data_IF_662864742948
#
_entry.id   IF_662864742948
#
_cell.length_a   1.000
_cell.length_b   1.000
_cell.length_c   1.000
_cell.angle_alpha   90.00
_cell.angle_beta   90.00
_cell.angle_gamma   90.00
#
_symmetry.space_group_name_H-M   'P 1'
#
loop_
_entity.id
_entity.type
_entity.pdbx_description
1 polymer ?
#
# COMPACT_ATOMS: atom_id res chain seq x y z
N UNK A 1 2.85 4.04 17.93
CA UNK A 1 3.87 4.89 16.68
C UNK A 1 4.81 3.70 16.32
N UNK A 2 5.54 3.30 17.72
CA UNK A 2 6.59 2.02 16.69
C UNK A 2 6.47 0.54 15.96
N UNK A 3 4.92 -0.30 16.36
CA UNK A 3 4.71 -1.41 15.74
C UNK A 3 4.31 -1.00 14.12
N UNK A 4 3.72 0.25 13.74
CA UNK A 4 3.35 0.17 12.50
C UNK A 4 4.70 0.71 11.28
N UNK A 5 5.46 1.16 12.20
CA UNK A 5 7.48 0.96 11.72
C UNK A 5 7.73 -0.40 11.15
N UNK A 6 7.54 -1.22 12.26
CA UNK A 6 8.33 -2.59 12.20
C UNK A 6 7.52 -3.32 11.03
N UNK A 7 5.70 -3.22 11.15
CA UNK A 7 4.87 -4.31 10.16
C UNK A 7 5.21 -3.61 8.52
N UNK A 8 5.41 -1.88 8.12
CA UNK A 8 6.27 -1.58 7.15
C UNK A 8 7.69 -2.07 6.95
N UNK A 9 8.20 -2.74 7.39
CA UNK A 9 9.85 -2.95 7.81
C UNK A 9 10.20 -4.51 7.49
N UNK A 10 8.97 -4.78 7.50
CA UNK A 10 8.63 -6.58 7.09
C UNK A 10 8.08 -6.82 5.98
N UNK A 11 7.51 -6.12 5.44
CA UNK A 11 6.20 -6.28 4.08
C UNK A 11 7.28 -7.20 3.39
N UNK A 12 8.43 -7.02 2.74
CA UNK A 12 8.72 -8.06 1.65
C UNK A 12 8.79 -9.59 2.45
N UNK A 13 8.68 -9.71 3.76
CA UNK A 13 9.05 -10.77 4.42
C UNK A 13 7.50 -11.49 4.42
N UNK A 14 6.13 -10.85 4.86
CA UNK A 14 4.97 -11.02 4.81
C UNK A 14 4.68 -11.19 3.46
N UNK A 15 4.85 -11.15 2.05
CA UNK A 15 4.72 -10.96 0.84
C UNK A 15 5.18 -12.95 0.49
N UNK A 16 6.73 -12.62 1.09
CA UNK A 16 7.06 -14.32 1.17
C UNK A 16 6.59 -15.36 1.55
N UNK A 17 6.60 -15.30 3.17
CA UNK A 17 5.01 -16.25 3.30
C UNK A 17 3.89 -16.65 2.83
N UNK A 18 3.53 -15.55 2.57
CA UNK A 18 2.11 -15.59 1.21
C UNK A 18 2.59 -16.31 0.20
N UNK A 19 3.39 -15.98 -0.61
CA UNK A 19 3.78 -16.96 -1.66
C UNK A 19 4.20 -18.05 -1.60
N UNK A 20 4.80 -18.45 -0.19
CA UNK A 20 5.27 -19.99 -0.20
C UNK A 20 3.78 -20.88 0.33
N UNK A 21 3.00 -20.05 1.25
CA UNK A 21 1.54 -20.99 2.11
C UNK A 21 0.93 -21.01 0.61
N UNK A 22 1.22 -20.31 -0.37
CA UNK A 22 0.13 -20.67 -1.45
C UNK A 22 0.78 -21.08 -2.89
N UNK A 23 1.62 -21.55 -2.46
CA UNK A 23 2.78 -21.97 -3.70
C UNK A 23 2.20 -23.11 -4.60
N UNK A 24 1.62 -24.16 -4.14
CA UNK A 24 0.86 -25.00 -4.49
C UNK A 24 -0.23 -24.90 -5.30
N UNK A 25 -1.39 -23.73 -5.11
CA UNK A 25 -2.34 -23.40 -5.49
C UNK A 25 -1.57 -22.40 -6.87
N UNK A 26 -0.88 -21.61 -6.83
CA UNK A 26 -0.41 -20.84 -7.58
C UNK A 26 0.58 -21.86 -8.96
N UNK A 27 1.38 -23.17 -8.18
CA UNK A 27 1.71 -24.03 -9.43
C UNK A 27 0.49 -24.65 -10.23
N UNK A 28 -0.56 -25.09 -9.46
CA UNK A 28 -1.91 -25.63 -10.25
C UNK A 28 -2.66 -24.79 -10.99
N UNK A 29 -2.58 -23.31 -10.83
CA UNK A 29 -4.12 -22.52 -11.38
C UNK A 29 -3.38 -21.73 -12.10
N UNK A 30 -2.49 -20.60 -11.30
CA UNK A 30 -1.96 -19.51 -11.43
C UNK A 30 -0.56 -19.59 -12.55
N UNK A 31 0.28 -20.72 -12.66
CA UNK A 31 1.04 -20.59 -13.48
C UNK A 31 0.88 -20.74 -14.88
N UNK A 32 1.49 -19.42 -15.72
CA UNK A 32 1.46 -19.41 -17.25
C UNK A 32 1.87 -20.81 -17.84
N UNK A 33 2.76 -21.41 -17.49
CA UNK A 33 3.70 -22.83 -18.21
C UNK A 33 3.11 -23.83 -17.33
N UNK A 34 1.80 -23.95 -16.47
CA UNK A 34 1.23 -25.23 -16.03
C UNK A 34 1.48 -26.28 -16.87
N UNK A 35 1.09 -26.21 -18.55
CA UNK A 35 0.75 -27.24 -18.99
C UNK A 35 2.19 -27.69 -19.98
N UNK A 36 3.13 -27.23 -19.72
CA UNK A 36 4.32 -27.45 -20.26
C UNK A 36 5.28 -28.75 -19.55
N UNK A 37 5.34 -29.28 -19.66
CA UNK A 37 6.23 -30.68 -19.19
C UNK A 37 7.40 -30.50 -19.10
N UNK A 38 8.31 -29.49 -19.59
CA UNK A 38 9.67 -29.27 -20.02
C UNK A 38 9.99 -28.40 -19.10
N UNK A 39 9.41 -27.80 -18.35
CA UNK A 39 10.08 -26.72 -16.90
C UNK A 39 9.22 -26.16 -15.93
N UNK A 40 9.32 -27.08 -14.93
CA UNK A 40 9.33 -26.90 -13.45
C UNK A 40 8.71 -25.34 -13.37
N UNK A 41 7.97 -24.60 -13.63
CA UNK A 41 7.81 -23.17 -13.17
C UNK A 41 7.49 -22.76 -11.57
N UNK A 42 7.30 -24.04 -10.81
CA UNK A 42 7.74 -23.67 -9.13
C UNK A 42 6.87 -23.03 -8.55
N UNK A 43 6.06 -21.88 -9.59
CA UNK A 43 5.48 -20.42 -9.49
C UNK A 43 6.39 -19.43 -9.45
N UNK A 44 7.22 -19.75 -10.04
CA UNK A 44 8.54 -18.24 -10.31
C UNK A 44 8.19 -17.25 -11.68
N UNK A 45 7.39 -18.50 -12.57
CA UNK A 45 6.99 -17.29 -13.99
C UNK A 45 5.71 -16.62 -13.42
N UNK A 46 4.80 -16.91 -12.88
CA UNK A 46 3.88 -16.28 -12.09
C UNK A 46 4.51 -14.88 -10.94
N UNK A 47 5.33 -15.24 -10.64
CA UNK A 47 6.01 -14.12 -10.02
C UNK A 47 6.73 -13.34 -10.23
N UNK A 48 7.19 -13.46 -11.76
CA UNK A 48 7.96 -13.06 -12.63
C UNK A 48 6.97 -11.94 -13.50
N UNK A 49 5.97 -12.45 -13.43
CA UNK A 49 5.10 -11.75 -14.59
C UNK A 49 4.47 -10.34 -13.78
N UNK A 50 4.21 -10.99 -12.58
CA UNK A 50 3.63 -10.11 -11.01
C UNK A 50 4.64 -8.68 -10.87
N UNK A 51 5.84 -9.20 -11.13
CA UNK A 51 6.68 -7.90 -10.76
C UNK A 51 6.99 -7.27 -11.73
N UNK A 52 6.96 -7.48 -13.41
CA UNK A 52 6.95 -6.71 -14.73
C UNK A 52 5.78 -5.62 -14.23
N UNK A 53 4.56 -6.19 -13.93
CA UNK A 53 3.71 -5.49 -13.59
C UNK A 53 3.30 -4.57 -12.47
N UNK A 54 4.22 -4.95 -11.61
CA UNK A 54 4.49 -3.72 -10.62
C UNK A 54 4.99 -2.46 -10.75
N UNK A 55 6.26 -3.27 -11.38
CA UNK A 55 7.01 -1.78 -12.00
C UNK A 55 6.63 -0.81 -12.94
N UNK A 56 5.99 -1.18 -13.20
CA UNK A 56 5.45 -0.12 -14.31
C UNK A 56 4.00 0.66 -14.09
N UNK A 57 3.78 -0.25 -12.89
CA UNK A 57 2.55 0.72 -12.18
C UNK A 57 3.60 1.96 -10.64
N UNK A 58 4.49 1.13 -10.74
CA UNK A 58 4.86 2.06 -9.15
C UNK A 58 5.44 2.94 -10.41
N UNK A 59 6.51 3.24 -11.96
CA UNK A 59 6.72 4.25 -12.61
C UNK A 59 5.67 4.94 -12.45
N UNK A 60 4.70 4.86 -12.65
CA UNK A 60 3.49 5.60 -13.14
C UNK A 60 3.40 6.23 -11.67
N UNK A 61 3.19 5.59 -10.73
CA UNK A 61 2.77 6.11 -9.18
C UNK A 61 3.84 6.89 -8.44
N UNK A 62 5.50 6.81 -8.94
CA UNK A 62 6.55 7.25 -8.42
C UNK A 62 6.49 8.79 -9.02
N UNK A 63 5.83 8.82 -10.67
CA UNK A 63 6.28 9.62 -11.15
C UNK A 63 4.93 10.95 -10.75
N UNK A 64 3.54 10.43 -10.34
CA UNK A 64 2.33 11.05 -9.29
C UNK A 64 2.89 11.52 -8.05
N UNK A 65 3.73 10.76 -7.38
CA UNK A 65 3.80 11.05 -5.87
C UNK A 65 5.21 12.27 -6.20
N UNK A 66 6.15 12.21 -6.95
CA UNK A 66 6.92 13.65 -7.37
C UNK A 66 6.37 14.38 -7.83
N UNK A 67 5.06 14.43 -8.65
CA UNK A 67 4.15 15.98 -8.59
C UNK A 67 3.48 16.51 -7.19
N UNK A 68 3.03 15.53 -6.54
CA UNK A 68 2.47 15.96 -5.41
C UNK A 68 3.50 16.52 -4.11
N UNK A 69 4.77 16.02 -3.98
CA UNK A 69 6.02 16.56 -3.19
C UNK A 69 6.43 18.09 -3.91
N UNK A 70 6.22 18.22 -5.21
CA UNK A 70 6.61 19.56 -5.46
C UNK A 70 5.62 21.01 -5.50
N UNK A 71 4.07 20.04 -5.72
CA UNK A 71 2.82 21.05 -4.92
C UNK A 71 2.97 21.31 -3.94
N UNK A 72 3.25 20.55 -3.13
CA UNK A 72 3.05 20.56 -1.11
C UNK A 72 4.06 21.70 -1.59
N UNK A 73 5.79 21.20 -1.82
CA UNK A 73 6.68 22.69 -1.42
C UNK A 73 6.21 23.97 -1.72
N UNK A 74 5.99 23.91 -2.95
CA UNK A 74 5.45 25.10 -3.55
C UNK A 74 4.11 25.83 -2.75
N UNK A 75 3.13 25.66 -1.68
CA UNK A 75 2.59 25.82 -1.13
C UNK A 75 2.98 25.75 0.41
N UNK A 76 3.94 25.21 1.00
CA UNK A 76 4.62 25.69 2.38
C UNK A 76 5.38 27.01 2.04
N UNK A 77 6.19 27.01 0.92
CA UNK A 77 6.62 28.25 0.52
C UNK A 77 5.75 29.39 0.34
N UNK A 78 4.63 29.50 -0.53
CA UNK A 78 3.80 30.58 -0.28
C UNK A 78 3.67 30.52 1.30
N UNK A 79 2.94 29.75 2.42
CA UNK A 79 2.46 30.12 3.58
C UNK A 79 3.43 30.84 4.38
N UNK A 80 5.06 30.39 4.02
CA UNK A 80 6.28 31.27 5.11
C UNK A 80 6.47 32.28 4.75
N UNK A 81 5.70 33.07 3.15
CA UNK A 81 6.24 34.49 2.57
C UNK A 81 5.32 35.08 3.44
N UNK A 82 3.94 34.58 3.39
CA UNK A 82 2.90 35.72 4.04
C UNK A 82 2.61 35.04 5.45
N UNK A 83 2.81 35.98 6.11
CA UNK A 83 2.33 35.27 7.69
C UNK A 83 0.99 35.91 7.99
N UNK A 84 0.19 35.53 8.38
CA UNK A 84 -1.06 35.32 8.38
C UNK A 84 -1.40 36.57 9.67
N UNK A 85 -1.58 37.81 9.45
CA UNK A 85 -2.01 38.64 10.99
C UNK A 85 -3.60 37.87 11.47
N UNK A 86 -2.87 36.97 12.34
CA UNK A 86 -4.48 36.37 13.36
C UNK A 86 -4.43 37.12 14.71
N UNK A 87 -5.64 37.74 14.00
CA UNK A 87 -6.22 38.55 15.38
C UNK A 87 -6.50 37.66 16.54
N UNK A 88 -5.83 38.13 17.57
CA UNK A 88 -5.68 36.86 18.87
C UNK A 88 -8.11 36.74 18.80
N UNK A 89 -8.18 35.45 18.62
CA UNK A 89 -9.18 35.22 18.54
C UNK A 89 -9.32 34.03 19.60
N UNK A 90 -10.08 33.91 20.98
CA UNK A 90 -10.29 33.03 21.58
C UNK A 90 -11.07 31.90 21.20
N UNK A 91 -10.60 30.83 20.97
CA UNK A 91 -11.17 29.95 20.44
C UNK A 91 -11.89 28.89 21.73
N UNK A 92 -12.98 28.99 22.23
CA UNK A 92 -13.82 28.20 23.01
C UNK A 92 -13.81 26.40 22.38
N UNK A 93 -13.08 25.70 22.77
CA UNK A 93 -13.18 24.53 21.92
C UNK A 93 -14.38 23.78 22.80
N UNK A 94 -15.66 22.78 21.98
CA UNK A 94 -16.55 22.02 22.66
C UNK A 94 -15.60 20.68 23.29
N UNK A 95 -15.30 19.94 24.85
CA UNK A 95 -15.13 19.54 25.45
C UNK A 95 -15.45 17.83 24.20
N UNK A 96 -14.98 16.94 23.97
CA UNK A 96 -14.80 15.82 23.53
C UNK A 96 -15.75 15.43 23.03
N UNK A 97 -15.59 14.95 21.17
CA UNK A 97 -16.62 13.89 20.52
C UNK A 97 -16.03 12.44 20.79
N UNK A 98 -17.15 11.88 21.61
CA UNK A 98 -16.62 10.24 21.67
C UNK A 98 -16.77 10.05 20.39
N UNK A 99 -15.70 9.37 19.47
CA UNK A 99 -15.67 8.37 18.10
C UNK A 99 -15.76 6.90 18.47
N UNK A 100 -16.88 6.66 18.04
CA UNK A 100 -16.83 4.82 18.70
C UNK A 100 -16.50 4.34 16.95
N UNK A 101 -16.15 4.84 15.60
CA UNK A 101 -15.65 4.59 14.85
C UNK A 101 -14.65 3.70 14.26
N UNK A 102 -14.21 3.18 14.72
CA UNK A 102 -13.34 2.06 14.75
C UNK A 102 -13.64 0.97 15.18
N UNK A 103 -15.35 -0.05 14.90
CA UNK A 103 -15.65 -1.34 15.70
C UNK A 103 -15.49 -2.05 14.19
N UNK A 104 -15.50 -2.07 13.14
CA UNK A 104 -16.29 -2.22 11.71
C UNK A 104 -15.24 -2.70 10.04
N UNK A 105 -14.05 -2.33 10.33
CA UNK A 105 -13.54 -2.17 8.95
C UNK A 105 -12.64 -3.82 8.94
N UNK A 106 -12.28 -4.64 9.88
CA UNK A 106 -11.60 -6.11 9.72
C UNK A 106 -12.47 -6.98 9.84
N UNK A 107 -13.15 -8.21 9.13
CA UNK A 107 -11.72 -8.92 8.12
C UNK A 107 -12.66 -9.12 6.43
N UNK A 108 -12.96 -8.45 6.12
CA UNK A 108 -13.82 -8.58 4.59
C UNK A 108 -12.81 -8.56 3.87
N UNK A 109 -11.86 -7.75 3.44
CA UNK A 109 -10.98 -7.82 2.28
C UNK A 109 -10.11 -8.73 2.25
N UNK A 110 -9.84 -10.10 3.14
CA UNK A 110 -9.03 -10.56 2.73
C UNK A 110 -9.78 -12.18 2.41
N UNK A 111 -10.49 -12.28 1.80
CA UNK A 111 -11.26 -13.22 1.23
C UNK A 111 -10.95 -13.45 -0.11
N UNK A 112 -10.19 -14.50 -0.56
CA UNK A 112 -10.09 -15.03 -1.97
C UNK A 112 -11.51 -14.86 -2.28
N UNK A 113 -11.83 -14.81 -4.00
CA UNK A 113 -12.79 -14.90 -4.62
C UNK A 113 -13.37 -16.40 -4.99
N UNK A 114 -14.81 -16.52 -4.42
CA UNK A 114 -15.38 -18.26 -4.55
C UNK A 114 -15.58 -18.18 -5.76
N UNK A 115 -15.38 -19.20 -6.31
CA UNK A 115 -15.27 -19.99 -8.06
C UNK A 115 -16.73 -20.42 -8.04
#
# INVERSE_FOLDING_TARGET
MAWAICVQATNLLWAFIEFECNRTYIEQNLCVNRFEPAVSCKGFCFLSEKTVEQKDVNNVLAKMKGMEILVFVQYVKGVLLYSPIVPDVKTVYPKDFVSDTFGGILPEVFRPPII
#
